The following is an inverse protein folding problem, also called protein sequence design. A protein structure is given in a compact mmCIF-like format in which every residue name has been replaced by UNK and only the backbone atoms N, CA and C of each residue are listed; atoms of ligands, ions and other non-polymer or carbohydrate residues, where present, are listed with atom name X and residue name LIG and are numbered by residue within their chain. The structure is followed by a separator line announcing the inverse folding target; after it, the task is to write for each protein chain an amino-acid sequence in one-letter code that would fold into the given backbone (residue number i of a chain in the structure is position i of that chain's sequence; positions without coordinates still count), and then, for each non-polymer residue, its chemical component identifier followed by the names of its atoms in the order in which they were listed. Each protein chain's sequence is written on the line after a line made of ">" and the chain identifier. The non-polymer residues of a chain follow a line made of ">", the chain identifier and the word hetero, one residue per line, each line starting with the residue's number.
data_IF_009778389290
#
_entry.id   IF_009778389290
#
_cell.length_a   1.000
_cell.length_b   1.000
_cell.length_c   1.000
_cell.angle_alpha   90.00
_cell.angle_beta   90.00
_cell.angle_gamma   90.00
#
_symmetry.space_group_name_H-M   'P 1'
#
loop_
_entity.id
_entity.type
_entity.pdbx_description
1 polymer ?
#
# COMPACT_ATOMS: atom_id res chain seq x y z
N UNK A 1 -21.87 0.92 17.27
CA UNK A 1 -20.10 1.07 17.05
C UNK A 1 -19.92 2.62 16.10
N UNK A 2 -18.75 2.79 16.25
CA UNK A 2 -18.33 4.58 16.01
C UNK A 2 -17.21 4.62 16.03
N UNK A 3 -16.40 5.02 14.82
CA UNK A 3 -15.17 5.12 14.55
C UNK A 3 -14.73 6.42 15.60
N UNK A 4 -13.77 6.28 16.74
CA UNK A 4 -13.44 6.98 17.65
C UNK A 4 -11.35 7.48 16.90
N UNK A 5 -10.87 7.04 15.81
CA UNK A 5 -9.69 7.37 15.53
C UNK A 5 -9.01 6.55 14.11
N UNK A 6 -8.26 7.08 13.28
CA UNK A 6 -7.82 6.32 12.06
C UNK A 6 -5.81 6.20 12.50
N UNK A 7 -5.03 5.39 12.70
CA UNK A 7 -3.66 5.87 13.03
C UNK A 7 -3.28 4.63 11.99
N UNK A 8 -2.03 5.38 11.51
CA UNK A 8 -1.32 5.42 10.39
C UNK A 8 0.04 4.34 10.87
N UNK A 9 1.04 3.87 10.30
CA UNK A 9 2.18 2.71 10.74
C UNK A 9 2.98 2.99 9.38
N UNK A 10 4.11 3.91 9.28
CA UNK A 10 4.77 3.61 7.99
C UNK A 10 6.21 2.41 8.60
N UNK A 11 5.94 1.27 7.42
CA UNK A 11 7.05 0.46 7.96
C UNK A 11 8.23 0.77 6.84
N UNK A 12 9.47 0.63 7.45
CA UNK A 12 10.64 0.24 5.90
C UNK A 12 10.48 -0.79 5.49
N UNK A 13 10.41 -1.66 4.52
CA UNK A 13 10.47 -2.86 3.94
C UNK A 13 11.78 -2.70 3.42
N UNK A 14 13.11 -1.82 3.25
CA UNK A 14 13.98 -1.98 2.77
C UNK A 14 14.69 -3.08 3.51
N UNK A 15 16.17 -3.21 2.21
CA UNK A 15 17.13 -3.99 3.53
C UNK A 15 18.13 -2.84 3.32
N UNK A 16 19.15 -2.12 4.01
CA UNK A 16 19.86 -1.09 4.03
C UNK A 16 20.24 -1.04 2.51
N UNK A 17 20.99 -1.75 1.68
CA UNK A 17 21.04 -1.28 -0.04
C UNK A 17 20.42 -0.78 -0.49
N UNK A 18 18.66 -0.95 0.02
CA UNK A 18 17.63 -0.54 -0.68
C UNK A 18 16.76 0.32 0.08
N UNK A 19 17.41 0.60 1.01
CA UNK A 19 16.70 1.83 1.63
C UNK A 19 15.54 3.22 1.40
N UNK A 20 14.67 2.98 1.53
CA UNK A 20 13.63 3.81 0.71
C UNK A 20 12.76 2.78 -0.64
N UNK A 21 13.35 2.07 -1.11
CA UNK A 21 12.88 1.24 -1.96
C UNK A 21 11.23 1.00 -1.89
N UNK A 22 11.28 0.24 -0.73
CA UNK A 22 9.70 -0.13 -0.42
C UNK A 22 9.44 0.17 1.29
N UNK A 23 8.02 0.77 1.03
CA UNK A 23 7.33 1.25 2.33
C UNK A 23 6.04 0.51 2.86
N UNK A 24 5.55 -0.13 3.71
CA UNK A 24 4.33 -0.18 4.14
C UNK A 24 3.53 0.82 4.66
N UNK A 25 2.82 1.47 4.50
CA UNK A 25 1.86 2.00 5.64
C UNK A 25 0.63 1.09 5.96
N UNK A 26 0.53 0.76 6.85
CA UNK A 26 -0.86 0.23 7.65
C UNK A 26 -1.67 1.12 8.19
N UNK A 27 -3.12 0.85 7.99
CA UNK A 27 -3.87 1.87 8.66
C UNK A 27 -5.00 1.20 9.61
N UNK A 28 -4.87 1.70 11.00
CA UNK A 28 -5.81 0.60 11.90
C UNK A 28 -7.30 2.15 12.32
N UNK A 29 -8.33 1.82 12.21
CA UNK A 29 -9.74 2.38 12.18
C UNK A 29 -9.93 1.99 13.59
N UNK A 30 -10.30 2.63 14.30
CA UNK A 30 -10.29 2.16 15.97
C UNK A 30 -12.11 2.57 15.99
N UNK A 31 -12.40 2.06 17.26
CA UNK A 31 -13.88 2.39 17.18
C UNK A 31 -14.18 2.79 18.85
N UNK A 32 -15.44 2.83 19.60
CA UNK A 32 -15.85 2.49 20.74
C UNK A 32 -15.95 1.49 21.71
N UNK A 33 -16.21 0.73 20.83
CA UNK A 33 -16.58 -0.81 21.42
C UNK A 33 -14.70 -1.56 21.50
N UNK A 34 -13.71 -0.67 21.51
CA UNK A 34 -12.87 -1.23 21.48
C UNK A 34 -11.97 -2.45 20.29
N UNK A 35 -13.25 -2.58 18.89
CA UNK A 35 -12.69 -3.28 18.17
C UNK A 35 -11.86 -2.18 17.58
N UNK A 36 -11.22 -3.13 16.58
CA UNK A 36 -10.52 -2.03 15.45
C UNK A 36 -10.07 -3.07 13.96
N UNK A 37 -10.08 -1.83 13.07
CA UNK A 37 -9.59 -3.08 11.98
C UNK A 37 -8.69 -2.45 11.01
N UNK A 38 -7.93 -3.44 10.13
CA UNK A 38 -6.57 -3.17 9.46
C UNK A 38 -6.54 -2.86 8.06
N UNK A 39 -6.17 -1.94 7.27
CA UNK A 39 -5.66 -1.89 5.93
C UNK A 39 -4.65 -1.58 5.91
N UNK A 40 -3.97 -1.59 4.52
CA UNK A 40 -2.73 -1.01 3.75
C UNK A 40 -3.05 -0.51 3.00
N UNK A 41 -2.01 0.59 2.17
CA UNK A 41 -2.07 1.31 1.22
C UNK A 41 -0.93 1.55 0.58
N UNK A 42 -0.71 1.94 -0.66
CA UNK A 42 0.34 2.15 -1.37
C UNK A 42 0.33 3.43 -2.23
N UNK A 43 1.19 3.78 -3.33
CA UNK A 43 1.04 5.24 -3.97
C UNK A 43 1.91 6.64 -3.40
N UNK A 44 2.95 6.64 -2.70
CA UNK A 44 3.73 7.19 -1.98
C UNK A 44 3.47 6.87 -0.97
N UNK A 45 3.74 6.05 0.28
CA UNK A 45 3.62 6.19 1.43
C UNK A 45 3.75 7.18 2.42
N UNK A 46 4.62 7.72 2.12
CA UNK A 46 4.64 9.37 3.79
C UNK A 46 3.73 10.49 3.18
N UNK A 47 3.57 10.56 1.66
CA UNK A 47 2.14 11.43 1.43
C UNK A 47 1.27 10.62 1.80
N UNK A 48 1.01 9.39 1.23
CA UNK A 48 -0.54 9.07 1.79
C UNK A 48 -0.66 8.72 3.10
N UNK A 49 0.41 8.93 3.84
CA UNK A 49 0.01 9.22 5.41
C UNK A 49 -0.51 10.28 5.62
N UNK A 50 -0.16 11.63 5.10
CA UNK A 50 -0.88 12.66 5.09
C UNK A 50 -1.70 12.97 4.73
N UNK A 51 -2.19 12.26 3.66
CA UNK A 51 -3.53 12.15 3.10
C UNK A 51 -4.55 11.68 4.17
N UNK A 52 -4.25 11.04 4.96
CA UNK A 52 -5.09 9.77 5.91
C UNK A 52 -4.71 10.62 6.85
N UNK A 53 -4.43 11.44 7.47
CA UNK A 53 -4.67 12.37 8.46
C UNK A 53 -5.54 13.36 8.15
N UNK A 54 -5.71 14.29 7.00
CA UNK A 54 -6.45 15.13 6.43
C UNK A 54 -8.18 14.62 6.13
N UNK A 55 -7.86 13.11 5.99
CA UNK A 55 -9.48 12.16 5.38
C UNK A 55 -9.92 12.23 7.34
N UNK A 56 -8.93 11.89 7.63
CA UNK A 56 -9.28 11.24 9.52
C UNK A 56 -10.70 11.98 10.33
N UNK A 57 -10.64 13.17 10.28
CA UNK A 57 -11.67 13.95 10.97
C UNK A 57 -13.24 13.43 9.97
N UNK A 58 -13.37 13.38 8.76
CA UNK A 58 -14.24 13.21 7.63
C UNK A 58 -14.97 11.65 8.22
N UNK A 59 -14.10 10.62 8.98
CA UNK A 59 -14.68 9.21 9.26
C UNK A 59 -14.60 9.49 10.65
N UNK A 60 -14.11 9.79 11.45
CA UNK A 60 -14.03 9.88 13.33
C UNK A 60 -15.93 10.00 13.15
N UNK A 61 -16.53 9.44 14.24
CA UNK A 61 -17.77 9.42 14.56
C UNK A 61 -18.41 8.68 13.15
N UNK A 62 -18.28 8.25 12.29
CA UNK A 62 -19.22 7.15 11.30
C UNK A 62 -19.48 5.96 12.00
N UNK A 63 -20.42 5.27 11.38
CA UNK A 63 -20.86 4.10 11.77
C UNK A 63 -19.79 2.92 10.06
N UNK A 64 -19.07 2.36 10.90
CA UNK A 64 -17.69 1.38 10.02
C UNK A 64 -18.66 0.61 9.22
N UNK A 65 -19.74 0.09 9.84
CA UNK A 65 -20.87 -1.17 8.51
C UNK A 65 -20.84 0.10 7.69
N UNK A 66 -20.77 1.39 7.80
CA UNK A 66 -21.18 2.22 6.19
C UNK A 66 -20.50 2.39 5.22
N UNK A 67 -19.57 1.32 5.34
CA UNK A 67 -18.47 0.89 4.18
C UNK A 67 -18.61 2.26 3.12
N UNK A 68 -19.67 1.60 1.87
CA UNK A 68 -19.79 2.90 0.87
C UNK A 68 -20.15 3.99 0.82
N UNK A 69 -21.02 4.47 1.82
CA UNK A 69 -21.50 5.97 2.83
C UNK A 69 -19.94 6.37 2.99
N UNK A 70 -19.32 5.81 3.73
CA UNK A 70 -17.64 6.40 3.93
C UNK A 70 -17.13 6.38 2.56
N UNK A 71 -16.64 5.42 1.99
CA UNK A 71 -15.98 5.66 0.43
C UNK A 71 -16.58 6.47 -0.30
N UNK A 72 -17.90 6.98 -0.53
CA UNK A 72 -18.06 8.13 -1.11
C UNK A 72 -18.12 9.41 -0.98
N UNK A 73 -18.35 9.76 0.62
CA UNK A 73 -17.69 10.93 1.08
C UNK A 73 -16.04 11.53 1.31
N UNK A 74 -15.59 10.00 0.94
CA UNK A 74 -14.22 10.56 0.82
C UNK A 74 -13.82 10.49 -0.40
N UNK A 75 -14.63 10.28 -1.28
CA UNK A 75 -13.82 10.58 -2.55
C UNK A 75 -14.51 11.64 -3.23
N UNK A 76 -15.88 12.04 -2.92
CA UNK A 76 -16.35 13.38 -3.13
C UNK A 76 -15.79 14.74 -2.05
N UNK A 77 -15.11 14.27 -1.02
CA UNK A 77 -14.08 15.34 -0.25
C UNK A 77 -12.91 15.71 -1.07
N UNK A 78 -12.20 14.85 -1.75
CA UNK A 78 -11.01 14.51 -2.63
C UNK A 78 -11.13 15.84 -3.85
N UNK A 79 -12.30 15.76 -4.50
CA UNK A 79 -12.61 16.17 -5.59
C UNK A 79 -12.53 17.91 -5.71
N UNK A 80 -12.93 18.39 -4.99
CA UNK A 80 -12.50 19.42 -4.49
C UNK A 80 -10.62 19.95 -4.94
N UNK A 81 -9.97 19.06 -4.73
CA UNK A 81 -8.58 19.29 -5.01
C UNK A 81 -8.24 19.02 -6.37
N UNK A 82 -9.28 18.36 -7.19
CA UNK A 82 -8.85 17.45 -8.58
C UNK A 82 -9.30 16.02 -8.80
N UNK A 83 -8.68 15.49 -9.56
CA UNK A 83 -8.71 14.35 -9.27
C UNK A 83 -7.44 13.28 -8.66
N UNK A 84 -8.47 12.76 -7.93
CA UNK A 84 -8.04 12.15 -6.36
C UNK A 84 -6.48 11.22 -6.45
N UNK A 85 -6.47 10.80 -7.63
CA UNK A 85 -4.94 10.31 -7.92
C UNK A 85 -4.81 9.14 -7.13
N UNK A 86 -3.58 8.48 -7.42
CA UNK A 86 -2.97 7.34 -6.60
C UNK A 86 -2.90 7.81 -5.00
N UNK A 87 -2.17 9.03 -5.08
CA UNK A 87 -1.82 9.00 -3.49
C UNK A 87 -3.56 9.34 -2.81
N UNK A 88 -4.59 9.54 -2.59
CA UNK A 88 -6.31 10.18 -2.47
C UNK A 88 -6.62 9.02 -2.39
N UNK A 89 -6.72 8.45 -3.77
CA UNK A 89 -7.08 6.88 -3.74
C UNK A 89 -6.42 5.26 -2.88
N UNK A 90 -5.19 5.64 -2.51
CA UNK A 90 -4.21 5.07 -1.64
C UNK A 90 -5.01 5.28 -0.13
N UNK A 91 -5.00 6.44 -0.01
CA UNK A 91 -5.28 7.19 1.31
C UNK A 91 -7.06 6.18 1.57
N UNK A 92 -7.88 6.13 0.75
CA UNK A 92 -9.03 5.57 0.78
C UNK A 92 -9.32 4.55 0.84
N UNK A 93 -8.30 3.92 -0.01
CA UNK A 93 -7.68 2.28 0.32
C UNK A 93 -7.53 1.74 1.42
N UNK A 94 -6.35 2.50 2.32
CA UNK A 94 -6.38 2.08 3.42
C UNK A 94 -7.57 2.67 4.65
N UNK A 95 -8.31 3.06 4.48
CA UNK A 95 -9.10 3.21 4.84
C UNK A 95 -10.14 2.06 4.75
N UNK A 96 -10.45 1.83 3.73
CA UNK A 96 -11.79 0.96 3.41
C UNK A 96 -11.18 -0.58 3.79
N UNK A 97 -10.07 -0.78 3.74
CA UNK A 97 -9.58 -2.21 3.43
C UNK A 97 -9.53 -2.68 5.31
N UNK A 98 -9.40 -1.95 6.24
CA UNK A 98 -9.81 -1.33 7.72
C UNK A 98 -10.84 -1.53 7.70
N UNK A 99 -12.25 -0.80 7.14
CA UNK A 99 -13.31 -1.15 7.58
C UNK A 99 -13.93 -2.35 7.14
N UNK A 100 -13.54 -3.41 6.49
CA UNK A 100 -13.92 -4.41 5.79
C UNK A 100 -13.16 -5.54 6.82
N UNK A 101 -12.19 -5.52 7.23
CA UNK A 101 -11.08 -6.37 8.29
C UNK A 101 -12.22 -6.08 9.81
N UNK A 102 -12.88 -4.65 10.29
CA UNK A 102 -13.24 -4.55 10.86
C UNK A 102 -14.89 -5.04 11.32
N UNK A 103 -15.55 -4.80 9.88
CA UNK A 103 -17.15 -5.01 9.89
C UNK A 103 -16.89 -7.32 9.67
N UNK A 104 -15.66 -7.58 9.10
CA UNK A 104 -15.64 -9.25 9.59
C UNK A 104 -15.25 -9.68 11.25
N UNK A 105 -14.65 -8.44 11.75
CA UNK A 105 -14.48 -9.19 13.16
C UNK A 105 -15.74 -8.79 14.17
N UNK A 106 -16.46 -7.97 13.55
CA UNK A 106 -17.45 -7.72 14.37
C UNK A 106 -18.17 -8.49 13.95
N UNK A 107 -18.73 -9.58 12.82
CA UNK A 107 -19.34 -10.29 12.31
C UNK A 107 -19.14 -11.99 12.32
N UNK A 108 -17.74 -11.74 13.37
CA UNK A 108 -16.81 -13.28 13.34
C UNK A 108 -17.02 -14.08 11.92
N UNK A 109 -16.72 -13.21 10.68
CA UNK A 109 -16.95 -13.81 9.57
C UNK A 109 -15.78 -13.47 8.66
N UNK A 110 -15.18 -14.01 7.87
CA UNK A 110 -14.42 -13.86 6.96
C UNK A 110 -14.70 -12.74 5.78
N UNK A 111 -14.01 -11.94 5.17
CA UNK A 111 -14.25 -10.82 4.57
C UNK A 111 -14.98 -11.41 3.15
N UNK A 112 -14.39 -12.51 2.64
CA UNK A 112 -15.03 -13.59 1.40
C UNK A 112 -16.20 -13.51 1.73
N UNK A 113 -16.63 -13.35 2.66
CA UNK A 113 -18.28 -14.37 2.98
C UNK A 113 -19.19 -12.73 3.28
N UNK A 114 -18.80 -12.08 2.89
CA UNK A 114 -19.20 -10.57 3.33
C UNK A 114 -19.44 -10.21 1.88
N UNK A 115 -18.31 -10.43 0.74
CA UNK A 115 -18.46 -10.09 -0.68
C UNK A 115 -19.18 -11.35 -1.42
N UNK A 116 -19.85 -11.78 -0.70
CA UNK A 116 -20.88 -12.71 -2.01
C UNK A 116 -20.37 -14.37 -1.62
N UNK A 117 -19.61 -15.01 -0.46
CA UNK A 117 -18.90 -16.28 -0.75
C UNK A 117 -17.71 -16.21 -1.44
N UNK A 118 -17.21 -17.99 -1.39
CA UNK A 118 -16.27 -18.12 -2.69
C UNK A 118 -16.68 -18.61 -3.42
N UNK A 119 -16.10 -18.91 -4.65
CA UNK A 119 -15.97 -19.78 -5.46
C UNK A 119 -15.04 -20.51 -5.81
N UNK A 120 -14.02 -20.27 -5.47
CA UNK A 120 -12.35 -21.15 -4.80
C UNK A 120 -11.98 -21.45 -3.45
N UNK A 121 -11.65 -21.88 -3.07
CA UNK A 121 -10.44 -22.08 -1.99
C UNK A 121 -9.23 -21.93 -2.12
N UNK A 122 -8.52 -22.29 -3.45
CA UNK A 122 -7.05 -21.94 -4.27
C UNK A 122 -7.15 -20.80 -5.07
N UNK A 123 -6.59 -19.69 -4.69
CA UNK A 123 -5.66 -18.68 -5.55
C UNK A 123 -4.13 -18.82 -6.49
N UNK A 124 -4.62 -19.21 -7.41
CA UNK A 124 -3.36 -19.39 -8.45
C UNK A 124 -2.10 -17.86 -8.50
N UNK A 125 -1.33 -18.05 -8.22
CA UNK A 125 0.02 -17.35 -8.20
C UNK A 125 0.68 -17.40 -9.26
N UNK A 126 1.44 -16.33 -9.75
CA UNK A 126 2.37 -16.33 -10.73
C UNK A 126 3.55 -15.64 -9.99
N UNK A 127 4.85 -16.00 -10.21
CA UNK A 127 6.34 -15.10 -9.66
C UNK A 127 7.11 -14.80 -11.10
N UNK A 128 7.74 -14.18 -10.52
CA UNK A 128 8.65 -13.40 -11.30
C UNK A 128 10.14 -13.92 -11.66
N UNK A 129 10.26 -14.18 -12.96
CA UNK A 129 11.55 -14.77 -13.24
C UNK A 129 12.34 -13.94 -14.07
N UNK A 130 13.59 -13.50 -13.75
CA UNK A 130 14.58 -12.34 -13.81
C UNK A 130 15.03 -13.61 -15.11
N UNK A 131 16.08 -14.67 -14.77
CA UNK A 131 16.74 -15.56 -15.28
C UNK A 131 16.37 -16.95 -15.46
N UNK A 132 16.95 -17.67 -15.78
CA UNK A 132 16.57 -19.80 -15.56
C UNK A 132 16.49 -20.13 -14.40
N UNK A 133 17.60 -19.64 -13.34
CA UNK A 133 17.84 -20.06 -12.00
C UNK A 133 16.32 -19.82 -11.27
N UNK A 134 16.11 -18.25 -11.39
CA UNK A 134 14.44 -18.10 -11.16
C UNK A 134 13.62 -18.58 -11.12
N UNK A 135 13.68 -18.89 -12.45
CA UNK A 135 12.31 -19.71 -13.21
C UNK A 135 12.30 -21.28 -12.89
N UNK A 136 13.54 -22.27 -12.43
CA UNK A 136 13.36 -22.91 -12.15
C UNK A 136 12.80 -23.51 -10.50
N UNK A 137 13.52 -22.12 -9.89
CA UNK A 137 13.21 -22.27 -8.27
C UNK A 137 11.46 -21.98 -8.65
N UNK A 138 10.75 -21.38 -9.41
CA UNK A 138 9.14 -21.41 -9.24
C UNK A 138 8.47 -22.49 -9.79
N UNK A 139 9.14 -23.19 -10.83
CA UNK A 139 8.89 -24.86 -11.10
C UNK A 139 8.46 -25.52 -10.05
N UNK A 140 9.74 -25.65 -9.35
CA UNK A 140 10.00 -26.69 -7.93
C UNK A 140 9.40 -26.81 -6.90
N UNK A 141 9.23 -25.15 -7.12
CA UNK A 141 7.78 -24.28 -5.76
C UNK A 141 6.30 -24.96 -6.72
N UNK A 142 6.10 -25.31 -7.32
CA UNK A 142 4.77 -25.70 -8.66
C UNK A 142 3.93 -24.92 -9.02
N UNK A 143 5.01 -23.66 -9.11
CA UNK A 143 4.18 -22.27 -9.96
C UNK A 143 3.93 -23.09 -11.07
N UNK A 144 3.09 -22.50 -12.03
CA UNK A 144 2.69 -23.14 -13.48
C UNK A 144 2.21 -22.00 -14.11
N UNK A 145 2.84 -20.79 -13.64
CA UNK A 145 2.66 -19.48 -14.57
C UNK A 145 4.03 -18.59 -13.98
N UNK A 146 4.87 -17.51 -14.85
CA UNK A 146 5.66 -16.86 -14.66
C UNK A 146 5.72 -15.47 -15.26
N UNK A 147 5.89 -14.10 -14.93
CA UNK A 147 6.18 -13.29 -15.42
C UNK A 147 7.89 -12.65 -15.86
N UNK A 148 8.04 -12.20 -16.83
CA UNK A 148 9.59 -11.68 -17.31
C UNK A 148 9.22 -10.29 -17.31
N UNK A 149 10.23 -9.35 -16.94
CA UNK A 149 10.10 -8.01 -16.86
C UNK A 149 11.47 -7.04 -18.14
N UNK A 150 10.82 -6.43 -18.98
CA UNK A 150 11.85 -5.61 -19.75
C UNK A 150 11.42 -5.63 -21.38
N UNK A 151 12.26 -4.84 -22.14
CA UNK A 151 12.05 -4.19 -23.37
C UNK A 151 13.27 -5.24 -24.31
N UNK A 152 14.51 -5.07 -23.87
CA UNK A 152 15.26 -5.70 -25.32
C UNK A 152 15.81 -7.06 -25.27
N UNK A 153 15.53 -7.54 -23.77
CA UNK A 153 15.72 -8.58 -23.98
C UNK A 153 14.52 -9.70 -23.51
N UNK A 154 13.61 -9.12 -23.61
CA UNK A 154 12.23 -10.26 -23.47
C UNK A 154 11.90 -11.18 -24.30
N UNK A 155 12.29 -11.00 -25.65
CA UNK A 155 12.09 -11.80 -26.84
C UNK A 155 12.86 -13.02 -26.50
N UNK A 156 14.29 -12.84 -26.44
CA UNK A 156 15.12 -14.11 -25.62
C UNK A 156 15.41 -14.56 -24.66
N UNK A 157 14.65 -14.19 -23.66
CA UNK A 157 13.83 -15.04 -22.50
C UNK A 157 12.97 -15.86 -22.45
N UNK A 158 11.62 -15.09 -23.14
CA UNK A 158 10.75 -16.03 -22.89
C UNK A 158 10.78 -17.51 -24.55
N UNK A 159 11.88 -16.69 -25.27
CA UNK A 159 12.42 -18.14 -26.29
C UNK A 159 12.93 -19.23 -25.37
N UNK A 160 13.94 -18.87 -24.63
CA UNK A 160 14.46 -19.59 -23.81
C UNK A 160 13.34 -20.38 -22.66
N UNK A 161 12.48 -19.98 -21.98
CA UNK A 161 11.86 -20.17 -21.10
C UNK A 161 10.88 -21.26 -21.72
N UNK A 162 10.60 -20.94 -22.78
CA UNK A 162 9.24 -21.83 -23.22
C UNK A 162 9.85 -22.67 -24.27
N UNK A 163 11.19 -22.19 -24.37
CA UNK A 163 11.69 -23.76 -24.99
C UNK A 163 11.86 -24.95 -23.87
N UNK A 164 12.28 -25.03 -22.83
CA UNK A 164 12.54 -25.26 -21.60
C UNK A 164 11.11 -25.55 -21.31
N UNK A 165 10.36 -25.09 -20.89
CA UNK A 165 9.51 -25.87 -19.81
C UNK A 165 7.93 -25.96 -21.16
N UNK A 166 7.99 -25.91 -22.01
CA UNK A 166 6.56 -25.82 -23.32
C UNK A 166 6.05 -25.28 -22.70
N UNK A 167 4.21 -25.94 -23.52
CA UNK A 167 3.20 -24.61 -23.38
C UNK A 167 2.48 -24.41 -21.84
N UNK A 168 2.98 -26.09 -20.97
CA UNK A 168 2.33 -25.77 -19.33
C UNK A 168 2.63 -24.68 -18.77
N UNK A 169 4.12 -23.70 -18.84
CA UNK A 169 3.77 -22.45 -17.58
C UNK A 169 3.65 -21.38 -18.53
N UNK A 170 2.52 -21.25 -18.15
CA UNK A 170 2.03 -19.40 -18.42
C UNK A 170 3.38 -18.57 -18.13
N UNK A 171 3.61 -17.82 -19.71
CA UNK A 171 4.27 -17.15 -19.48
C UNK A 171 3.88 -15.33 -19.54
N UNK A 172 4.35 -14.55 -19.66
CA UNK A 172 3.81 -13.38 -19.54
C UNK A 172 5.01 -12.54 -19.24
N UNK A 173 4.62 -11.20 -20.28
CA UNK A 173 5.89 -9.85 -20.53
C UNK A 173 5.79 -8.65 -19.41
N UNK A 174 6.15 -8.49 -18.98
CA UNK A 174 5.72 -7.02 -18.67
C UNK A 174 6.90 -6.06 -19.34
N UNK A 175 6.26 -4.88 -19.42
CA UNK A 175 7.33 -3.97 -20.89
C UNK A 175 7.63 -3.09 -19.67
N UNK A 176 6.86 -2.51 -18.33
CA UNK A 176 6.92 -1.72 -17.85
C UNK A 176 6.41 -0.45 -17.76
N UNK A 177 5.43 -0.22 -19.09
CA UNK A 177 4.53 1.51 -19.09
C UNK A 177 5.31 2.46 -19.31
N UNK A 178 6.61 2.57 -19.29
CA UNK A 178 7.92 3.43 -19.07
C UNK A 178 7.13 4.77 -20.13
N UNK A 179 7.31 6.33 -19.56
CA UNK A 179 6.64 7.19 -20.01
C UNK A 179 6.89 7.42 -21.55
N UNK A 180 8.15 7.45 -21.72
CA UNK A 180 8.44 7.23 -23.62
C UNK A 180 8.11 5.88 -24.05
N UNK A 181 7.50 5.06 -23.70
CA UNK A 181 6.79 3.65 -24.21
C UNK A 181 5.87 4.34 -25.33
N UNK A 182 6.29 4.15 -26.79
CA UNK A 182 5.43 4.35 -27.37
C UNK A 182 4.51 3.28 -28.64
N UNK A 183 3.70 3.42 -28.74
CA UNK A 183 2.65 2.45 -29.97
C UNK A 183 3.64 1.91 -30.68
N UNK A 184 4.54 2.42 -31.64
CA UNK A 184 5.72 2.10 -32.42
C UNK A 184 6.35 1.15 -31.41
N UNK A 185 6.80 1.38 -30.44
CA UNK A 185 7.85 0.50 -29.66
C UNK A 185 7.02 -0.92 -28.95
N UNK A 186 5.48 -0.61 -29.00
CA UNK A 186 4.52 -1.91 -28.32
C UNK A 186 4.36 -3.06 -29.40
N UNK A 187 4.00 -2.39 -30.52
CA UNK A 187 3.95 -3.39 -31.28
C UNK A 187 5.06 -4.07 -31.94
N UNK A 188 6.46 -3.40 -32.07
CA UNK A 188 7.61 -3.89 -32.14
C UNK A 188 7.41 -5.48 -31.32
N UNK A 189 7.90 -4.91 -29.82
CA UNK A 189 8.20 -6.15 -29.40
C UNK A 189 6.94 -6.70 -29.63
N UNK A 190 5.76 -6.41 -28.96
CA UNK A 190 4.57 -7.46 -29.64
C UNK A 190 4.55 -8.72 -30.48
N UNK A 191 4.64 -8.07 -31.76
CA UNK A 191 4.55 -8.94 -32.96
C UNK A 191 5.67 -9.96 -32.92
N UNK A 192 6.90 -10.08 -31.76
CA UNK A 192 8.07 -10.62 -32.08
C UNK A 192 7.43 -11.42 -30.80
N UNK A 193 6.42 -11.16 -29.93
CA UNK A 193 6.25 -12.64 -28.75
C UNK A 193 4.72 -12.95 -29.10
N UNK A 194 4.54 -12.72 -30.26
CA UNK A 194 2.92 -13.40 -30.89
C UNK A 194 2.92 -15.11 -31.03
N UNK A 195 4.30 -15.30 -31.36
CA UNK A 195 4.75 -17.01 -31.37
C UNK A 195 4.75 -17.71 -30.41
N UNK A 196 3.96 -16.92 -28.99
CA UNK A 196 4.67 -17.73 -27.77
C UNK A 196 3.78 -18.30 -27.03
N UNK A 197 2.79 -17.76 -27.17
CA UNK A 197 0.85 -17.81 -26.24
C UNK A 197 1.51 -16.86 -25.02
N UNK A 198 1.71 -16.15 -25.12
CA UNK A 198 1.18 -15.49 -23.50
C UNK A 198 0.09 -15.77 -22.99
N UNK A 199 0.13 -15.40 -21.36
CA UNK A 199 -0.71 -15.88 -20.66
C UNK A 199 -1.51 -13.90 -21.14
N UNK A 200 -0.42 -12.96 -21.00
CA UNK A 200 -0.87 -11.67 -21.49
C UNK A 200 0.12 -10.83 -21.67
N UNK A 201 0.23 -9.55 -22.36
CA UNK A 201 1.31 -8.60 -22.44
C UNK A 201 0.65 -7.26 -21.58
N UNK A 202 1.88 -7.00 -20.61
CA UNK A 202 1.47 -5.88 -19.65
C UNK A 202 2.08 -4.73 -19.98
N UNK A 203 1.65 -3.38 -19.80
CA UNK A 203 2.08 -2.15 -19.43
C UNK A 203 3.09 -2.20 -20.95
N UNK A 204 2.01 -2.31 -21.91
CA UNK A 204 2.86 -2.22 -23.39
C UNK A 204 3.38 -0.52 -23.66
N UNK A 205 2.68 0.21 -23.35
CA UNK A 205 2.46 1.90 -23.63
C UNK A 205 2.05 2.59 -22.01
N UNK A 206 2.66 3.58 -22.19
CA UNK A 206 2.71 4.39 -20.94
C UNK A 206 0.81 4.54 -20.99
N UNK A 207 0.39 4.16 -19.46
CA UNK A 207 -1.14 4.49 -19.07
C UNK A 207 -1.89 6.04 -19.15
N UNK A 208 -0.90 6.91 -19.67
CA UNK A 208 -1.92 8.15 -19.96
C UNK A 208 -2.43 8.22 -21.47
N UNK A 209 -1.45 7.70 -21.92
CA UNK A 209 -1.54 7.39 -23.17
C UNK A 209 -2.82 6.39 -23.90
N UNK A 210 -3.95 6.72 -23.49
CA UNK A 210 -5.17 5.55 -23.29
C UNK A 210 -5.07 5.62 -25.27
N UNK A 211 -5.41 6.35 -26.40
CA UNK A 211 -5.23 6.21 -27.57
C UNK A 211 -3.92 5.41 -28.05
N UNK A 212 -2.50 5.27 -27.79
CA UNK A 212 -1.68 4.58 -27.73
C UNK A 212 -2.17 3.36 -27.50
N UNK A 213 -2.40 2.86 -26.50
CA UNK A 213 -2.53 1.69 -25.98
C UNK A 213 -3.77 0.67 -26.20
N UNK A 214 -4.92 1.54 -27.45
CA UNK A 214 -6.03 1.58 -28.02
C UNK A 214 -5.19 1.15 -29.48
N UNK A 215 -4.61 1.76 -29.92
CA UNK A 215 -3.76 1.43 -31.40
C UNK A 215 -2.44 0.32 -31.08
N UNK A 216 -1.69 0.59 -30.36
CA UNK A 216 -0.45 -0.17 -30.18
C UNK A 216 -0.61 -1.35 -29.60
N UNK A 217 -1.66 -1.72 -28.95
CA UNK A 217 -2.04 -2.89 -27.91
C UNK A 217 -2.87 -3.54 -28.60
N UNK A 218 -4.31 -3.35 -27.95
CA UNK A 218 -4.85 -4.57 -28.69
C UNK A 218 -5.51 -4.36 -29.93
N UNK A 219 -5.28 -3.57 -30.58
CA UNK A 219 -5.62 -3.68 -32.35
C UNK A 219 -4.37 -4.17 -33.41
N UNK A 220 -3.27 -3.86 -32.51
CA UNK A 220 -1.88 -4.31 -33.38
C UNK A 220 -1.50 -5.30 -33.25
N UNK A 221 -1.43 -6.14 -31.98
CA UNK A 221 -0.80 -7.54 -32.29
C UNK A 221 -1.54 -8.57 -31.34
N UNK A 222 -1.48 -10.06 -31.98
CA UNK A 222 -2.75 -10.93 -31.30
C UNK A 222 -2.21 -11.51 -30.08
N UNK A 223 -2.19 -10.73 -29.00
CA UNK A 223 -1.48 -10.62 -27.50
C UNK A 223 -2.55 -10.00 -27.06
N UNK A 224 -3.31 -10.46 -25.42
CA UNK A 224 -3.76 -10.38 -24.36
C UNK A 224 -3.13 -9.32 -23.89
N UNK A 225 -3.51 -8.27 -23.94
CA UNK A 225 -3.25 -6.48 -23.60
C UNK A 225 -3.81 -6.93 -21.48
N UNK A 226 -2.72 -6.53 -21.12
CA UNK A 226 -3.25 -6.44 -19.55
C UNK A 226 -2.23 -4.87 -18.86
N UNK A 227 -3.85 -4.44 -18.44
CA UNK A 227 -3.08 -2.91 -17.33
C UNK A 227 -4.01 -2.92 -16.61
N UNK A 228 -3.29 -1.98 -15.53
CA UNK A 228 -4.14 -1.39 -14.23
C UNK A 228 -3.77 -0.48 -13.22
N UNK A 229 -2.16 -0.91 -12.75
CA UNK A 229 -1.62 -0.79 -11.66
C UNK A 229 -1.38 1.00 -11.64
N UNK A 230 -1.06 1.55 -12.79
CA UNK A 230 -1.60 2.85 -12.53
C UNK A 230 -2.88 3.97 -12.66
N UNK A 231 -3.82 2.98 -12.59
CA UNK A 231 -4.97 3.79 -12.35
C UNK A 231 -5.58 3.83 -10.58
N UNK A 232 -6.12 4.29 -10.48
CA UNK A 232 -6.23 4.97 -8.88
C UNK A 232 -7.55 4.53 -8.69
N UNK A 233 -8.69 4.16 -9.43
CA UNK A 233 -10.16 4.22 -9.31
C UNK A 233 -10.97 3.58 -10.22
N UNK A 234 -11.96 2.96 -10.20
CA UNK A 234 -13.00 2.39 -11.42
C UNK A 234 -13.60 3.46 -12.45
N UNK A 235 -13.53 4.11 -12.04
CA UNK A 235 -13.56 5.69 -12.85
C UNK A 235 -12.54 6.05 -14.00
N UNK A 236 -11.56 5.33 -13.83
CA UNK A 236 -9.93 5.98 -14.44
C UNK A 236 -10.30 4.29 -15.23
N UNK A 237 -10.11 3.34 -14.86
CA UNK A 237 -10.13 2.32 -15.80
C UNK A 237 -10.91 1.78 -16.44
N UNK A 238 -12.80 1.96 -15.87
CA UNK A 238 -13.63 1.81 -16.58
C UNK A 238 -13.82 1.86 -17.88
N UNK A 239 -13.46 2.73 -18.43
CA UNK A 239 -13.11 3.13 -20.07
C UNK A 239 -12.64 2.43 -20.35
N UNK A 240 -11.48 1.66 -20.22
CA UNK A 240 -10.54 1.00 -20.98
C UNK A 240 -11.29 -0.40 -21.39
N UNK A 241 -11.76 -0.85 -20.33
CA UNK A 241 -12.56 -1.94 -20.38
C UNK A 241 -13.99 -1.90 -21.57
N UNK A 242 -14.53 -0.57 -21.36
CA UNK A 242 -15.79 -0.75 -22.46
C UNK A 242 -15.60 0.18 -23.52
N UNK A 243 -14.02 0.40 -23.59
CA UNK A 243 -13.77 0.88 -25.10
C UNK A 243 -12.81 -0.69 -25.75
N UNK A 244 -12.94 -1.90 -25.20
CA UNK A 244 -12.58 -3.43 -25.46
C UNK A 244 -11.23 -2.99 -25.98
N UNK A 245 -10.27 -2.18 -25.07
CA UNK A 245 -8.61 -1.72 -25.11
C UNK A 245 -7.94 -2.81 -24.59
N UNK A 246 -8.55 -3.67 -23.53
CA UNK A 246 -7.69 -4.74 -22.70
C UNK A 246 -8.92 -5.85 -22.12
N UNK A 247 -7.53 -6.64 -22.20
CA UNK A 247 -8.38 -8.22 -22.29
C UNK A 247 -8.04 -8.74 -20.48
N UNK A 248 -7.05 -7.87 -19.69
CA UNK A 248 -6.99 -8.40 -18.53
C UNK A 248 -7.07 -6.99 -17.86
N UNK A 249 -7.35 -6.65 -17.02
CA UNK A 249 -7.48 -5.98 -15.82
C UNK A 249 -6.96 -6.15 -14.45
N UNK A 250 -5.96 -5.08 -14.32
CA UNK A 250 -4.89 -5.46 -13.03
C UNK A 250 -5.20 -4.61 -12.26
N UNK A 251 -6.10 -4.17 -11.54
CA UNK A 251 -6.24 -3.19 -10.41
C UNK A 251 -5.13 -3.50 -9.48
N UNK A 252 -4.66 -2.13 -8.63
CA UNK A 252 -3.68 -2.72 -7.47
C UNK A 252 -4.76 -2.50 -5.82
N UNK A 253 -4.54 -3.72 -5.55
CA UNK A 253 -5.30 -4.06 -3.85
C UNK A 253 -5.16 -2.85 -2.98
N UNK A 254 -3.79 -1.60 -3.24
CA UNK A 254 -3.12 -1.09 -2.16
C UNK A 254 -3.51 0.58 -2.91
N UNK A 255 -3.91 0.62 -3.95
CA UNK A 255 -4.16 2.17 -3.99
C UNK A 255 -5.20 2.16 -5.32
N UNK A 256 -6.25 1.29 -5.07
CA UNK A 256 -7.58 1.05 -6.49
C UNK A 256 -8.88 1.61 -5.79
N UNK A 257 -8.46 2.07 -4.46
CA UNK A 257 -9.88 2.84 -3.85
C UNK A 257 -10.28 1.38 -3.14
N UNK A 258 -9.48 0.36 -2.96
CA UNK A 258 -10.06 -0.56 -2.11
C UNK A 258 -11.14 -1.83 -2.38
N UNK A 259 -11.48 -3.00 -1.68
CA UNK A 259 -11.83 -4.16 -2.32
C UNK A 259 -13.43 -3.55 -2.86
N UNK A 260 -14.00 -2.95 -2.72
CA UNK A 260 -15.32 -2.52 -2.94
C UNK A 260 -15.24 -1.61 -4.38
N UNK A 261 -13.83 -1.38 -4.89
CA UNK A 261 -14.16 -0.66 -5.72
C UNK A 261 -13.48 -1.52 -7.01
N UNK A 262 -12.94 -2.58 -6.24
CA UNK A 262 -12.22 -3.93 -7.13
C UNK A 262 -13.26 -4.53 -7.72
N UNK A 263 -14.13 -4.80 -6.71
CA UNK A 263 -14.96 -5.77 -6.73
C UNK A 263 -16.15 -5.28 -7.88
N UNK A 264 -16.52 -4.04 -7.79
CA UNK A 264 -17.52 -2.95 -9.11
C UNK A 264 -16.77 -3.59 -10.20
N UNK A 265 -15.38 -2.77 -10.08
CA UNK A 265 -14.55 -3.20 -11.59
C UNK A 265 -15.00 -4.35 -12.27
N UNK A 266 -14.39 -5.83 -11.12
CA UNK A 266 -14.44 -7.15 -12.04
C UNK A 266 -16.19 -7.70 -12.34
N UNK A 267 -16.79 -6.80 -11.46
CA UNK A 267 -18.80 -7.01 -12.29
C UNK A 267 -18.74 -6.62 -13.61
N UNK A 268 -18.34 -5.03 -13.50
CA UNK A 268 -18.29 -4.82 -14.90
C UNK A 268 -17.02 -5.32 -16.46
N UNK A 269 -15.53 -5.89 -15.97
CA UNK A 269 -15.23 -6.82 -16.50
C UNK A 269 -15.57 -7.83 -16.62
N UNK A 270 -16.39 -8.52 -15.72
CA UNK A 270 -17.42 -9.68 -16.11
C UNK A 270 -18.23 -9.78 -17.07
N UNK A 271 -19.12 -8.45 -17.34
CA UNK A 271 -20.22 -8.26 -18.69
C UNK A 271 -19.34 -8.12 -19.65
N UNK A 272 -18.16 -7.54 -19.76
CA UNK A 272 -17.73 -7.28 -20.98
C UNK A 272 -16.40 -8.52 -21.41
N UNK A 273 -16.02 -9.68 -20.63
CA UNK A 273 -15.51 -10.98 -20.74
C UNK A 273 -14.28 -10.51 -20.55
N UNK A 274 -13.90 -9.55 -20.04
CA UNK A 274 -12.32 -9.23 -19.59
C UNK A 274 -12.29 -9.83 -18.54
N UNK A 275 -10.43 -10.48 -17.73
CA UNK A 275 -10.45 -11.08 -16.87
C UNK A 275 -9.81 -10.17 -15.71
N UNK A 276 -9.96 -10.68 -14.64
CA UNK A 276 -9.19 -9.56 -13.69
C UNK A 276 -8.01 -10.63 -12.76
N UNK A 277 -6.49 -10.01 -12.77
CA UNK A 277 -5.44 -10.20 -12.46
C UNK A 277 -4.59 -9.19 -11.66
N UNK A 278 -4.79 -9.11 -10.21
CA UNK A 278 -4.63 -7.88 -9.51
C UNK A 278 -3.27 -7.78 -9.35
N UNK A 279 -2.54 -6.42 -9.58
CA UNK A 279 -0.96 -5.77 -9.24
C UNK A 279 -1.21 -6.23 -7.70
N UNK A 280 0.12 -6.46 -7.47
CA UNK A 280 0.60 -7.06 -5.90
C UNK A 280 2.14 -6.82 -5.85
N UNK A 281 3.18 -6.51 -6.96
CA UNK A 281 4.34 -6.45 -7.11
C UNK A 281 5.35 -5.74 -5.69
N UNK A 282 4.09 -4.38 -5.38
CA UNK A 282 5.36 -3.40 -4.71
C UNK A 282 4.40 -4.05 -3.30
N UNK A 283 3.24 -4.45 -2.74
CA UNK A 283 2.33 -4.74 -1.92
C UNK A 283 2.64 -5.13 -0.61
N UNK A 284 2.64 -4.86 0.66
CA UNK A 284 2.85 -6.26 1.89
C UNK A 284 1.83 -6.83 1.65
N UNK A 285 2.25 -7.35 3.01
CA UNK A 285 0.84 -8.93 3.64
C UNK A 285 -0.65 -8.33 3.65
N UNK A 286 -0.69 -7.20 4.47
CA UNK A 286 -2.36 -6.70 4.43
C UNK A 286 -2.97 -6.77 2.72
N UNK A 287 -2.60 -6.29 2.07
CA UNK A 287 -3.04 -5.76 0.75
C UNK A 287 -3.16 -7.30 0.12
N UNK A 288 -2.52 -8.37 0.22
CA UNK A 288 -2.18 -9.56 -0.07
C UNK A 288 -3.40 -10.32 -0.03
N UNK A 289 -2.87 -10.28 1.87
CA UNK A 289 -4.62 -11.01 2.14
C UNK A 289 -6.13 -10.47 1.69
N UNK A 290 -6.10 -9.21 1.80
CA UNK A 290 -7.49 -8.37 1.18
C UNK A 290 -8.04 -8.76 0.11
N UNK A 291 -6.55 -9.21 -1.06
CA UNK A 291 -6.50 -9.37 -2.17
C UNK A 291 -7.28 -10.70 -2.59
N UNK A 292 -6.59 -11.91 -1.87
CA UNK A 292 -7.19 -12.91 -1.71
C UNK A 292 -9.05 -13.26 -1.18
N UNK A 293 -8.64 -12.67 -0.39
CA UNK A 293 -10.77 -12.72 -0.51
C UNK A 293 -11.45 -12.42 -1.07
N UNK A 294 -10.75 -11.30 -1.46
CA UNK A 294 -11.55 -10.93 -3.00
C UNK A 294 -11.70 -11.72 -4.14
N UNK A 295 -10.51 -12.10 -4.35
CA UNK A 295 -10.42 -12.74 -5.38
C UNK A 295 -10.57 -14.79 -5.42
N UNK A 296 -10.88 -15.04 -4.47
CA UNK A 296 -11.72 -16.02 -3.91
C UNK A 296 -13.19 -15.85 -4.25
N UNK A 297 -13.70 -14.51 -4.77
CA UNK A 297 -15.71 -14.70 -4.81
C UNK A 297 -15.50 -13.85 -5.98
N UNK A 298 -14.16 -13.94 -7.07
CA UNK A 298 -14.52 -13.32 -8.10
C UNK A 298 -15.26 -14.34 -9.58
N UNK A 299 -15.60 -14.18 -10.40
CA UNK A 299 -15.98 -15.63 -10.91
C UNK A 299 -15.02 -15.32 -12.76
N UNK A 300 -14.75 -14.26 -12.72
CA UNK A 300 -13.68 -13.80 -13.96
C UNK A 300 -12.26 -13.68 -13.73
N UNK A 301 -11.56 -13.66 -12.12
CA UNK A 301 -10.34 -14.11 -11.35
C UNK A 301 -9.51 -15.28 -12.71
N UNK A 302 -8.30 -14.30 -13.07
CA UNK A 302 -7.60 -15.34 -14.18
C UNK A 302 -5.70 -15.65 -13.19
N UNK A 303 -5.26 -14.74 -12.39
CA UNK A 303 -4.35 -14.90 -11.69
C UNK A 303 -3.77 -14.15 -11.47
N UNK A 304 -3.40 -14.68 -9.74
CA UNK A 304 -2.72 -12.89 -8.89
C UNK A 304 -1.08 -13.61 -8.40
N UNK A 305 -0.65 -11.83 -9.03
CA UNK A 305 0.96 -11.78 -8.68
C UNK A 305 1.77 -11.90 -7.19
N UNK A 306 2.33 -12.75 -7.18
CA UNK A 306 3.05 -12.77 -5.96
C UNK A 306 4.83 -12.89 -6.02
N UNK A 307 4.67 -11.70 -4.93
CA UNK A 307 6.47 -12.18 -4.75
C UNK A 307 6.88 -13.08 -4.31
N UNK A 308 7.63 -13.60 -4.84
CA UNK A 308 9.22 -14.78 -4.06
C UNK A 308 10.17 -14.62 -3.45
N UNK A 309 10.23 -15.12 -2.28
CA UNK A 309 11.19 -14.56 -1.52
C UNK A 309 11.40 -13.09 -1.34
N UNK A 310 10.28 -12.38 -1.05
CA UNK A 310 9.86 -11.07 0.11
C UNK A 310 10.65 -10.93 0.87
N UNK A 311 10.97 -9.66 1.41
CA UNK A 311 11.91 -9.11 2.00
C UNK A 311 11.95 -10.07 3.77
N UNK A 312 12.57 -10.00 4.63
CA UNK A 312 12.39 -10.56 5.83
C UNK A 312 11.25 -9.95 6.89
N UNK A 313 11.59 -8.98 6.94
CA UNK A 313 10.73 -7.91 7.49
C UNK A 313 8.82 -8.23 7.21
N UNK A 314 8.58 -8.55 6.02
CA UNK A 314 7.45 -8.99 5.64
C UNK A 314 6.54 -9.80 6.42
N UNK A 315 7.60 -10.91 7.08
CA UNK A 315 7.07 -11.73 8.15
C UNK A 315 6.69 -11.14 9.39
N UNK A 316 7.35 -10.05 10.07
CA UNK A 316 7.22 -9.61 11.29
C UNK A 316 6.14 -8.63 11.53
N UNK A 317 5.77 -7.92 10.59
CA UNK A 317 4.63 -6.73 10.62
C UNK A 317 3.35 -7.34 10.42
N UNK A 318 3.33 -9.24 10.12
CA UNK A 318 1.94 -9.69 10.60
C UNK A 318 1.92 -10.67 10.32
N UNK A 319 1.17 -11.17 11.26
CA UNK A 319 0.75 -13.06 11.81
C UNK A 319 -0.22 -13.40 11.08
N UNK A 320 0.03 -14.76 10.80
CA UNK A 320 -1.20 -15.32 9.62
C UNK A 320 -1.08 -14.91 8.08
N UNK A 321 0.33 -14.85 7.88
CA UNK A 321 0.73 -14.85 6.23
C UNK A 321 -0.42 -16.11 5.05
N UNK A 322 -0.15 -15.52 4.16
CA UNK A 322 -1.01 -16.10 2.77
C UNK A 322 0.01 -17.64 2.77
N UNK A 323 -1.35 -18.61 2.99
CA UNK A 323 -0.32 -19.96 2.82
C UNK A 323 0.02 -20.36 1.68
N UNK A 324 1.46 -20.66 0.69
CA UNK A 324 1.80 -20.89 -0.24
C UNK A 324 1.87 -22.30 -0.29
N UNK A 325 1.31 -22.89 -1.32
CA UNK A 325 1.60 -24.72 -1.87
C UNK A 325 1.25 -24.29 -3.01
N UNK A 326 2.19 -25.42 -3.48
CA UNK A 326 2.00 -25.85 -5.41
C UNK A 326 1.67 -25.00 -6.41
N UNK A 327 2.47 -23.59 -6.02
CA UNK A 327 2.26 -22.32 -6.87
C UNK A 327 0.84 -21.72 -6.50
N UNK A 328 0.39 -21.89 -4.98
CA UNK A 328 -1.24 -21.22 -5.23
C UNK A 328 -1.41 -20.97 -3.88
N UNK A 329 -2.43 -20.24 -3.53
CA UNK A 329 -2.55 -19.35 -2.08
C UNK A 329 -3.96 -19.86 -1.52
N UNK A 330 -3.96 -20.44 -0.71
CA UNK A 330 -5.22 -20.57 0.51
C UNK A 330 -5.83 -19.61 0.79
N UNK A 331 -6.68 -19.35 0.46
CA UNK A 331 -8.35 -18.90 0.95
C UNK A 331 -9.16 -19.57 2.09
N UNK A 332 -8.18 -18.91 3.89
CA UNK A 332 -8.75 -19.77 4.65
C UNK A 332 -9.48 -19.80 4.82
N UNK A 333 -10.72 -20.31 5.79
CA UNK A 333 -12.24 -20.37 6.46
C UNK A 333 -12.45 -20.76 8.40
N UNK A 334 -12.94 -19.47 8.47
CA UNK A 334 -13.73 -20.00 10.34
C UNK A 334 -12.10 -19.13 10.98
N UNK A 335 -12.64 -19.00 12.31
CA UNK A 335 -12.78 -17.40 13.22
C UNK A 335 -11.47 -16.99 12.90
N UNK A 336 -10.07 -17.85 13.24
CA UNK A 336 -8.71 -17.29 12.92
C UNK A 336 -8.51 -16.17 12.13
N UNK A 337 -10.10 -16.53 11.04
CA UNK A 337 -9.78 -15.75 10.35
C UNK A 337 -10.67 -14.53 9.95
N UNK A 338 -11.69 -14.22 11.41
CA UNK A 338 -12.93 -12.91 11.60
C UNK A 338 -11.92 -11.70 11.39
N UNK A 339 -10.45 -12.11 11.19
CA UNK A 339 -9.91 -11.01 10.85
C UNK A 339 -8.88 -11.33 10.10
N UNK A 340 -8.39 -10.41 9.21
CA UNK A 340 -7.35 -10.65 8.48
C UNK A 340 -6.01 -11.23 9.63
N UNK A 341 -5.92 -10.95 10.72
CA UNK A 341 -5.08 -11.10 11.52
C UNK A 341 -5.37 -11.76 12.98
N UNK A 342 -4.87 -12.84 13.33
CA UNK A 342 -5.10 -13.54 14.37
C UNK A 342 -3.70 -13.34 15.26
N UNK A 343 -4.29 -12.33 16.61
CA UNK A 343 -3.31 -12.31 17.62
C UNK A 343 -2.76 -13.78 18.20
N UNK A 344 -1.14 -13.65 18.37
CA UNK A 344 -0.95 -14.64 19.27
C UNK A 344 -1.55 -14.99 20.88
N UNK A 345 -1.81 -15.80 20.96
CA UNK A 345 -2.89 -16.14 22.12
C UNK A 345 -1.43 -16.26 23.01
N UNK A 346 -1.26 -15.27 23.81
CA UNK A 346 0.15 -16.26 24.80
C UNK A 346 -0.30 -16.88 25.35
N UNK A 347 1.01 -17.73 25.54
CA UNK A 347 -0.01 -19.36 26.61
C UNK A 347 0.19 -19.39 28.03
N UNK A 348 -1.40 -19.22 27.99
CA UNK A 348 -2.20 -19.50 29.14
C UNK A 348 -2.14 -21.10 29.58
N UNK A 349 -1.56 -21.40 30.24
CA UNK A 349 -1.27 -22.90 30.68
C UNK A 349 -2.83 -23.32 30.82
N UNK A 350 -3.36 -24.92 30.18
CA UNK A 350 -4.58 -25.51 30.77
C UNK A 350 -4.27 -25.81 32.30
N UNK A 351 -4.93 -25.11 33.03
CA UNK A 351 -5.50 -25.48 34.57
C UNK A 351 -7.01 -25.47 34.40
N UNK A 352 -7.37 -27.00 34.34
CA UNK A 352 -8.64 -27.80 34.82
C UNK A 352 -9.01 -26.47 36.01
N UNK A 353 -10.31 -26.38 35.90
CA UNK A 353 -10.87 -25.37 36.57
C UNK A 353 -12.19 -26.41 37.03
N UNK A 354 -12.17 -26.84 37.98
CA UNK A 354 -13.42 -27.26 38.96
C UNK A 354 -14.41 -26.58 39.77
N UNK A 355 -16.06 -26.64 39.36
CA UNK A 355 -16.52 -25.19 40.02
C UNK A 355 -17.06 -24.89 41.15
N UNK A 356 -16.78 -23.79 41.69
CA UNK A 356 -17.47 -23.47 43.03
C UNK A 356 -17.99 -22.38 43.33
N UNK A 357 -19.34 -22.33 43.71
CA UNK A 357 -20.21 -21.35 43.84
C UNK A 357 -19.23 -20.22 44.94
N UNK A 358 -19.50 -18.99 44.97
CA UNK A 358 -20.67 -18.26 45.68
C UNK A 358 -20.44 -16.57 45.70
N UNK A 359 -21.12 -15.94 45.77
CA UNK A 359 -21.65 -14.45 46.59
C UNK A 359 -21.07 -13.50 46.39
N UNK A 360 -21.59 -12.28 45.61
CA UNK A 360 -21.59 -10.73 45.85
C UNK A 360 -22.64 -10.35 46.79
N UNK A 361 -21.79 -9.13 46.88
CA UNK A 361 -22.33 -8.22 48.24
C UNK A 361 -21.30 -6.49 47.70
N UNK A 362 -22.52 -5.28 47.84
CA UNK A 362 -22.37 -4.34 47.14
C UNK A 362 -21.66 -3.43 47.91
N UNK A 363 -20.81 -1.85 47.37
CA UNK A 363 -20.65 -0.41 47.97
C UNK A 363 -20.93 0.10 47.17
N UNK A 364 -21.39 1.37 47.76
CA UNK A 364 -22.40 2.39 46.85
C UNK A 364 -21.25 3.86 46.86
N UNK A 365 -21.82 4.04 45.64
CA UNK A 365 -21.38 5.61 45.57
C UNK A 365 -20.38 6.83 46.49
N UNK A 366 -19.78 7.38 45.86
CA UNK A 366 -20.15 9.04 45.97
C UNK A 366 -19.70 10.00 44.94
N UNK A 367 -20.62 11.26 43.84
CA UNK A 367 -20.22 12.05 42.77
C UNK A 367 -19.10 13.38 43.60
N UNK A 368 -18.38 13.96 42.86
CA UNK A 368 -18.74 15.32 42.56
C UNK A 368 -18.28 15.89 41.28
N UNK A 369 -19.02 16.53 40.63
CA UNK A 369 -18.50 18.01 39.68
C UNK A 369 -18.69 19.33 40.51
N UNK A 370 -18.54 20.66 40.14
CA UNK A 370 -18.24 21.61 39.08
C UNK A 370 -16.94 22.33 39.35
N UNK A 371 -16.84 23.48 38.44
CA UNK A 371 -17.18 23.96 36.96
C UNK A 371 -16.70 24.84 36.41
N UNK A 372 -17.07 24.96 35.04
CA UNK A 372 -16.88 25.78 34.11
C UNK A 372 -15.09 26.32 33.31
N UNK A 373 -15.04 26.42 32.75
CA UNK A 373 -14.07 27.81 31.87
C UNK A 373 -13.21 27.44 30.53
N UNK A 374 -13.56 28.34 29.64
CA UNK A 374 -13.54 28.09 28.53
C UNK A 374 -11.62 28.70 27.88
N UNK A 375 -10.94 27.92 27.39
CA UNK A 375 -9.52 28.18 26.49
C UNK A 375 -9.22 27.39 25.43
N UNK A 376 -9.41 27.48 24.22
CA UNK A 376 -8.02 27.60 23.23
C UNK A 376 -6.76 26.46 22.86
N UNK A 377 -6.85 26.29 22.13
CA UNK A 377 -5.77 25.29 20.92
C UNK A 377 -3.81 25.45 21.70
N UNK A 378 -3.12 24.33 21.25
CA UNK A 378 -2.73 24.42 21.35
C UNK A 378 -1.27 23.17 21.88
N UNK A 379 -0.23 22.56 20.29
CA UNK A 379 0.90 21.69 20.57
C UNK A 379 1.08 20.41 20.69
N UNK A 380 1.70 19.60 20.05
CA UNK A 380 2.20 18.38 20.37
C UNK A 380 4.04 18.34 21.23
N UNK A 381 3.48 17.19 22.28
CA UNK A 381 4.87 16.77 22.91
C UNK A 381 5.92 17.13 22.41
N UNK A 382 6.97 17.51 23.38
CA UNK A 382 8.58 16.90 22.87
C UNK A 382 8.80 15.70 22.35
N UNK A 383 10.00 15.57 21.99
CA UNK A 383 10.74 14.38 21.58
C UNK A 383 10.43 13.72 20.69
N UNK A 384 11.23 14.13 19.26
CA UNK A 384 11.59 13.37 18.42
C UNK A 384 12.64 13.97 17.24
N UNK A 385 13.90 13.10 17.45
CA UNK A 385 15.00 14.23 16.48
C UNK A 385 14.94 14.06 15.15
N UNK A 386 15.45 14.64 14.23
CA UNK A 386 15.58 15.12 12.88
C UNK A 386 17.17 14.13 12.51
N UNK A 387 17.09 13.32 11.29
CA UNK A 387 18.37 12.75 11.28
C UNK A 387 18.67 13.15 9.55
N UNK A 388 19.90 13.80 9.46
CA UNK A 388 20.19 14.03 8.10
C UNK A 388 21.37 13.32 7.67
N UNK A 389 21.71 12.95 6.80
CA UNK A 389 22.54 11.90 6.13
C UNK A 389 24.13 12.75 5.91
N UNK A 390 24.86 12.61 5.86
CA UNK A 390 26.07 13.24 5.40
C UNK A 390 26.60 12.37 4.33
N UNK A 391 26.54 13.06 3.45
CA UNK A 391 27.20 12.50 1.86
C UNK A 391 27.19 13.21 1.00
N UNK A 392 27.75 14.73 0.66
CA UNK A 392 28.18 15.51 -0.14
C UNK A 392 28.71 16.60 0.07
N UNK A 393 30.21 16.75 0.24
CA UNK A 393 31.08 17.53 -0.12
C UNK A 393 31.39 18.44 1.07
N UNK A 394 32.77 18.63 1.16
CA UNK A 394 34.03 20.11 1.41
C UNK A 394 33.54 21.05 2.77
N UNK A 395 34.27 20.59 4.03
CA UNK A 395 34.79 20.81 5.35
C UNK A 395 34.77 22.37 4.83
N UNK A 396 34.40 23.41 5.30
CA UNK A 396 34.44 24.86 5.98
C UNK A 396 33.32 25.76 5.50
N UNK A 397 32.60 24.93 4.47
CA UNK A 397 31.19 26.21 4.59
C UNK A 397 30.19 25.28 4.60
N UNK A 398 29.29 24.85 5.57
CA UNK A 398 28.04 24.82 5.62
C UNK A 398 27.38 25.90 5.02
N UNK A 399 26.58 25.66 3.76
CA UNK A 399 25.46 26.53 3.28
C UNK A 399 24.35 25.63 3.57
N UNK A 400 23.61 25.99 4.97
CA UNK A 400 21.86 26.35 4.88
C UNK A 400 21.10 27.15 4.14
N UNK A 401 21.00 26.94 3.02
CA UNK A 401 20.25 27.54 1.63
C UNK A 401 19.35 26.39 1.25
N UNK A 402 18.82 25.35 2.20
CA UNK A 402 17.76 24.72 1.43
C UNK A 402 16.69 23.94 2.76
N UNK A 403 16.71 24.88 3.54
CA UNK A 403 14.90 24.88 4.16
C UNK A 403 14.40 26.47 4.47
N UNK A 404 13.35 26.71 4.73
CA UNK A 404 13.41 28.06 4.72
C UNK A 404 13.08 28.92 3.31
N UNK A 405 11.84 28.74 2.63
CA UNK A 405 11.38 29.40 2.33
C UNK A 405 10.19 30.17 3.37
N UNK A 406 10.91 31.29 3.57
CA UNK A 406 9.67 32.14 3.97
C UNK A 406 9.44 33.38 3.22
N UNK A 407 8.04 33.19 2.91
CA UNK A 407 6.92 33.93 2.01
C UNK A 407 7.64 35.65 2.43
N UNK A 408 8.01 36.47 1.47
CA UNK A 408 8.32 37.71 2.21
C UNK A 408 7.00 37.99 1.89
N UNK A 409 6.37 38.25 3.12
CA UNK A 409 4.92 39.60 2.62
C UNK A 409 5.46 40.31 3.94
N UNK A 410 5.66 41.52 3.61
CA UNK A 410 5.84 42.94 4.37
C UNK A 410 4.58 43.22 4.74
N UNK A 411 4.33 43.27 6.23
CA UNK A 411 3.95 44.29 7.00
C UNK A 411 3.52 44.48 8.01
N UNK A 412 3.99 44.92 9.22
CA UNK A 412 4.02 45.15 10.65
C UNK A 412 2.54 43.94 11.28
N UNK A 413 3.52 43.29 11.97
CA UNK A 413 3.01 42.82 13.17
C UNK A 413 3.95 42.45 14.32
N UNK A 414 4.19 43.17 15.36
CA UNK A 414 4.98 43.14 16.66
C UNK A 414 5.28 41.72 17.08
N UNK A 415 5.33 40.85 16.52
CA UNK A 415 6.34 39.32 17.45
C UNK A 415 7.37 39.07 17.49
N UNK A 416 7.43 38.82 18.77
CA UNK A 416 8.41 38.78 19.43
C UNK A 416 8.96 36.91 18.97
N UNK A 417 10.11 37.10 18.38
CA UNK A 417 10.69 35.92 18.25
C UNK A 417 11.21 35.39 19.44
N UNK A 418 10.28 33.82 19.30
CA UNK A 418 10.97 32.83 20.72
C UNK A 418 12.41 32.15 20.48
N UNK A 419 13.38 32.22 21.19
CA UNK A 419 14.73 31.24 20.73
C UNK A 419 14.00 29.69 20.57
N UNK A 420 14.67 29.16 19.54
CA UNK A 420 14.41 27.97 19.76
C UNK A 420 15.19 27.16 20.09
N UNK A 421 15.40 26.09 20.80
CA UNK A 421 16.38 25.65 21.70
C UNK A 421 16.62 24.03 20.09
N UNK A 422 18.19 24.57 19.87
CA UNK A 422 18.71 23.01 19.19
C UNK A 422 19.73 22.69 19.78
N UNK A 423 19.29 21.03 19.44
CA UNK A 423 20.15 20.31 19.65
C UNK A 423 20.81 19.63 18.93
N UNK A 424 22.15 20.13 19.27
CA UNK A 424 23.23 19.59 18.15
C UNK A 424 24.08 18.36 18.12
N UNK A 425 24.29 17.17 17.32
CA UNK A 425 24.73 15.98 17.95
C UNK A 425 26.05 16.27 17.24
N UNK A 426 27.41 16.58 17.35
CA UNK A 426 28.26 16.41 16.39
C UNK A 426 28.66 14.36 16.45
N UNK A 427 28.60 13.73 15.29
CA UNK A 427 28.68 12.64 14.90
C UNK A 427 31.08 12.82 14.77
N UNK A 428 31.50 11.95 16.23
CA UNK A 428 33.30 11.78 15.94
C UNK A 428 33.20 10.44 14.99
N UNK A 429 33.83 10.81 13.84
CA UNK A 429 33.77 9.19 13.38
C UNK A 429 35.00 7.87 13.45
N UNK A 430 35.53 8.13 14.74
CA UNK A 430 36.41 7.56 15.51
C UNK A 430 36.70 7.24 16.51
N UNK A 431 35.41 7.83 17.42
CA UNK A 431 35.07 7.42 18.57
C UNK A 431 35.91 7.30 19.78
N UNK A 432 36.78 8.71 20.11
CA UNK A 432 38.13 8.41 20.98
C UNK A 432 37.96 9.84 21.79
N UNK A 433 36.88 11.05 21.57
CA UNK A 433 37.22 12.54 22.59
C UNK A 433 35.18 12.46 22.64
N UNK A 434 35.02 12.91 23.79
CA UNK A 434 33.88 13.95 24.49
C UNK A 434 34.14 15.28 24.42
N UNK A 435 33.28 15.57 23.77
CA UNK A 435 33.23 17.28 23.55
C UNK A 435 31.92 17.99 24.28
N UNK A 436 32.19 18.87 25.40
CA UNK A 436 30.95 19.86 25.67
C UNK A 436 30.73 20.73 25.24
N UNK A 437 29.76 21.30 24.34
CA UNK A 437 29.87 22.63 23.93
C UNK A 437 29.64 23.41 24.98
N UNK A 438 30.29 24.53 25.18
CA UNK A 438 29.32 25.31 26.70
C UNK A 438 28.75 26.65 26.55
N UNK A 439 28.90 27.02 25.10
CA UNK A 439 27.60 27.72 24.92
C UNK A 439 27.62 28.14 23.36
N UNK A 440 26.66 28.68 22.84
CA UNK A 440 26.52 29.09 21.54
C UNK A 440 25.85 29.59 21.19
N UNK A 441 26.20 31.18 20.69
CA UNK A 441 25.69 32.41 20.07
C UNK A 441 24.99 32.55 18.74
N UNK A 442 23.31 32.77 18.47
CA UNK A 442 23.04 33.45 17.39
C UNK A 442 23.18 34.33 16.74
N UNK A 443 23.64 34.84 16.18
CA UNK A 443 23.41 36.41 15.81
C UNK A 443 23.08 37.06 14.42
N UNK A 444 21.87 37.59 13.88
CA UNK A 444 21.45 37.80 13.11
C UNK A 444 22.80 38.82 12.06
N UNK A 445 23.05 38.10 11.38
CA UNK A 445 23.67 39.01 9.79
C UNK A 445 22.90 39.71 9.24
N UNK A 446 23.67 41.27 8.66
CA UNK A 446 22.31 41.70 7.56
C UNK A 446 21.92 41.42 6.79
N UNK A 447 22.90 40.17 6.08
CA UNK A 447 22.62 39.55 4.70
C UNK A 447 21.69 38.53 5.12
N UNK A 448 20.61 37.93 5.85
CA UNK A 448 20.13 36.95 6.15
C UNK A 448 20.83 35.90 5.81
N UNK A 449 22.35 35.86 6.95
CA UNK A 449 22.83 34.21 7.04
C UNK A 449 23.12 34.78 8.67
N UNK A 450 23.16 32.97 8.59
CA UNK A 450 23.20 32.94 10.49
C UNK A 450 24.83 32.56 10.86
N UNK A 451 25.65 33.11 11.49
CA UNK A 451 26.65 32.12 11.70
C UNK A 451 26.42 31.77 12.93
N UNK A 452 27.15 30.29 12.91
CA UNK A 452 27.31 29.70 13.97
C UNK A 452 28.53 29.75 14.85
N UNK A 453 29.10 30.59 15.88
CA UNK A 453 30.72 30.55 16.84
C UNK A 453 30.70 29.30 17.94
N UNK A 454 31.26 28.58 17.58
CA UNK A 454 31.84 27.65 18.28
C UNK A 454 32.88 28.04 19.60
#
# INVERSE_FOLDING_TARGET
>A
MRITDVRTFLVSGGTPERAGWRHWLFVKVHTDTGLYGVGECWGWPRVVQTAIEDLTPLVVGEDPFLIERIWQKLYASTQGHGMTGVVGSGAITGIELALWDLKGKALDTPVWNLLGGKMRDRIRLYGHAFDEERARELVDRGFTAMKLFGWRDAVSRVQRLRSEYGPEIDLMVDAGGGPWQTPADAISLGRRLERYGLLFYEDPVSAVDIEGLARGGSRAVDLPIAIGEAYPNLFALCPLIERGIIDVAQPDTGRFGGLWQMKKLAAIAEAHQVMVAPHQGSLGPVAEMAAIHLLATLPNYLIHEYLVNDVPQRYEVMTGQPVIEDGTSWCRTAPDSASIWTRRRSGGTRRTATPSRSRRTPTTTTSTSPPTGAALRGWPAKDDPLLLDPATSDTNNLDIGQAFDICDSRQDSGLRVRPIPVEIKVLDPVGTADYRIIAARIEKGGDNRVALQI
#
